data_IF_782696725360
#
_entry.id   IF_782696725360
#
_cell.length_a   1.000
_cell.length_b   1.000
_cell.length_c   1.000
_cell.angle_alpha   90.00
_cell.angle_beta   90.00
_cell.angle_gamma   90.00
#
_symmetry.space_group_name_H-M   'P 1'
#
loop_
_entity.id
_entity.type
_entity.pdbx_description
1 polymer ?
#
# COMPACT_ATOMS: atom_id res chain seq x y z
N UNK A 1 26.87 -23.48 35.31
CA UNK A 1 26.14 -22.76 36.23
C UNK A 1 25.35 -23.51 37.38
N UNK A 2 25.40 -23.72 38.47
CA UNK A 2 24.79 -24.75 39.04
C UNK A 2 23.48 -23.86 40.16
N UNK A 3 22.14 -23.77 39.45
CA UNK A 3 21.54 -22.93 40.35
C UNK A 3 20.73 -23.37 40.40
N UNK A 4 21.39 -23.96 41.87
CA UNK A 4 20.13 -24.74 42.89
C UNK A 4 18.93 -23.96 43.26
N UNK A 5 18.01 -24.53 42.64
CA UNK A 5 16.66 -24.18 43.28
C UNK A 5 16.65 -22.26 42.87
N UNK A 6 17.43 -21.91 41.59
CA UNK A 6 17.26 -20.33 41.47
C UNK A 6 16.65 -20.33 39.78
N UNK A 7 15.24 -20.10 39.59
CA UNK A 7 14.67 -19.40 38.45
C UNK A 7 15.42 -18.09 37.84
N UNK A 8 16.25 -18.48 36.44
CA UNK A 8 16.79 -17.07 35.90
C UNK A 8 15.36 -16.11 35.16
N UNK A 9 14.43 -16.85 34.49
CA UNK A 9 13.41 -16.38 34.24
C UNK A 9 11.93 -16.92 34.12
N UNK A 10 10.80 -16.07 33.99
CA UNK A 10 9.70 -16.76 33.85
C UNK A 10 9.00 -16.58 32.87
N UNK A 11 8.50 -17.70 31.96
CA UNK A 11 8.01 -16.91 31.02
C UNK A 11 6.71 -17.15 31.10
N UNK A 12 5.51 -16.58 30.33
CA UNK A 12 4.13 -16.29 30.30
C UNK A 12 3.75 -16.28 29.37
N UNK A 13 3.83 -17.40 28.86
CA UNK A 13 2.59 -17.84 27.35
C UNK A 13 1.18 -17.29 27.45
N UNK A 14 0.84 -16.19 26.61
CA UNK A 14 -0.02 -15.66 25.85
C UNK A 14 -1.29 -16.48 24.85
N UNK A 15 -2.25 -17.02 24.65
CA UNK A 15 -3.22 -17.32 23.92
C UNK A 15 -2.99 -16.23 22.39
N UNK A 16 -3.10 -15.27 22.62
CA UNK A 16 -3.09 -14.15 21.65
C UNK A 16 -2.11 -12.90 22.17
N UNK A 17 -1.21 -12.16 21.00
CA UNK A 17 -0.19 -11.46 21.56
C UNK A 17 -1.18 -9.85 21.90
N UNK A 18 -2.39 -9.75 21.10
CA UNK A 18 -2.73 -8.50 21.43
C UNK A 18 -3.18 -8.47 22.46
N UNK A 19 -3.49 -9.42 23.28
CA UNK A 19 -3.62 -9.45 25.11
C UNK A 19 -2.42 -8.55 25.48
N UNK A 20 -1.07 -8.83 24.96
CA UNK A 20 0.05 -8.65 25.99
C UNK A 20 -0.48 -6.98 26.61
N UNK A 21 -0.95 -6.39 25.76
CA UNK A 21 -1.16 -4.83 26.46
C UNK A 21 -2.03 -4.60 27.55
N UNK A 22 -2.76 -5.14 27.62
CA UNK A 22 -3.96 -5.66 28.95
C UNK A 22 -3.18 -6.15 29.94
N UNK A 23 -2.74 -7.60 29.75
CA UNK A 23 -1.65 -8.59 30.84
C UNK A 23 -0.87 -7.81 31.31
N UNK A 24 0.05 -7.19 31.11
CA UNK A 24 1.17 -6.02 31.63
C UNK A 24 0.84 -5.42 32.77
N UNK A 25 0.25 -4.33 32.16
CA UNK A 25 -0.02 -3.63 34.14
C UNK A 25 -0.21 -4.61 34.81
N UNK A 26 -1.21 -5.97 34.91
CA UNK A 26 -1.31 -6.43 36.15
C UNK A 26 -0.27 -7.09 36.85
N UNK A 27 0.60 -7.75 35.48
CA UNK A 27 2.42 -8.48 35.98
C UNK A 27 3.08 -7.43 36.67
N UNK A 28 2.91 -5.99 35.99
CA UNK A 28 3.58 -5.24 36.44
C UNK A 28 3.33 -4.85 38.32
N UNK A 29 2.27 -4.96 38.39
CA UNK A 29 1.31 -4.98 39.74
C UNK A 29 1.91 -6.31 40.23
N UNK A 30 1.85 -7.23 40.29
CA UNK A 30 2.52 -8.34 40.84
C UNK A 30 3.67 -8.16 40.79
N UNK A 31 4.76 -7.85 39.84
CA UNK A 31 6.01 -8.03 40.03
C UNK A 31 6.47 -7.24 41.22
N UNK A 32 5.68 -6.30 41.27
CA UNK A 32 6.04 -4.67 42.02
C UNK A 32 5.62 -5.67 43.72
N UNK A 33 4.37 -6.12 43.89
CA UNK A 33 4.46 -6.37 45.55
C UNK A 33 5.00 -7.70 45.84
N UNK A 34 5.85 -8.73 44.91
CA UNK A 34 6.31 -9.84 45.32
C UNK A 34 7.72 -9.09 44.86
N UNK A 35 8.44 -8.12 44.38
CA UNK A 35 9.99 -7.75 44.52
C UNK A 35 10.23 -7.38 45.78
N UNK A 36 9.42 -6.57 46.53
CA UNK A 36 9.49 -5.59 47.85
C UNK A 36 9.85 -6.94 48.81
N UNK A 37 8.80 -7.70 48.55
CA UNK A 37 8.59 -9.11 49.84
C UNK A 37 10.20 -9.60 49.71
N UNK A 38 10.75 -10.09 48.41
CA UNK A 38 11.84 -10.97 48.15
C UNK A 38 13.38 -10.03 47.88
N UNK A 39 13.28 -9.00 48.27
CA UNK A 39 14.40 -7.38 48.30
C UNK A 39 14.97 -7.63 46.93
N UNK A 40 14.07 -8.07 45.80
CA UNK A 40 14.97 -8.06 44.42
C UNK A 40 14.22 -6.79 43.47
N UNK A 41 14.91 -6.18 43.49
CA UNK A 41 14.73 -4.37 42.40
C UNK A 41 15.01 -5.24 40.96
N UNK A 42 15.11 -6.33 40.80
CA UNK A 42 15.85 -6.54 39.36
C UNK A 42 15.25 -7.15 38.89
N UNK A 43 13.39 -7.15 39.13
CA UNK A 43 13.30 -8.13 37.97
C UNK A 43 12.08 -6.95 37.10
N UNK A 44 12.77 -7.36 35.61
CA UNK A 44 12.08 -6.76 34.50
C UNK A 44 11.19 -7.49 34.07
N UNK A 45 9.82 -6.83 33.56
CA UNK A 45 8.74 -7.86 32.49
C UNK A 45 9.75 -7.46 30.78
N UNK A 46 9.98 -8.28 30.03
CA UNK A 46 10.20 -7.79 29.00
C UNK A 46 9.16 -8.59 27.88
N UNK A 47 8.60 -7.77 27.04
CA UNK A 47 7.52 -8.24 26.16
C UNK A 47 8.66 -9.11 24.73
N UNK A 48 8.26 -10.39 23.82
CA UNK A 48 8.88 -10.63 23.04
C UNK A 48 8.99 -9.60 22.14
N UNK A 49 8.24 -8.44 21.72
CA UNK A 49 8.65 -7.39 21.12
C UNK A 49 9.87 -6.89 21.62
N UNK A 50 10.45 -6.54 22.65
CA UNK A 50 11.33 -5.81 23.15
C UNK A 50 12.39 -6.98 23.04
N UNK A 51 12.36 -8.19 23.39
CA UNK A 51 13.40 -9.75 23.36
C UNK A 51 13.99 -9.68 21.48
N UNK A 52 13.10 -8.80 20.83
CA UNK A 52 13.30 -8.96 19.69
C UNK A 52 13.39 -7.64 18.85
N UNK A 53 13.86 -6.98 19.47
CA UNK A 53 13.84 -5.36 19.23
C UNK A 53 14.50 -5.09 17.48
N UNK A 54 15.75 -5.90 17.17
CA UNK A 54 16.20 -5.45 15.99
C UNK A 54 15.59 -6.37 14.75
N UNK A 55 14.81 -7.70 15.41
CA UNK A 55 14.00 -8.78 14.30
C UNK A 55 12.59 -7.24 13.82
N UNK A 56 11.96 -6.23 14.83
CA UNK A 56 10.82 -5.48 14.91
C UNK A 56 11.24 -4.75 14.11
N UNK A 57 12.98 -3.88 14.12
CA UNK A 57 13.60 -2.91 13.43
C UNK A 57 13.60 -3.09 12.06
N UNK A 58 14.36 -4.14 11.75
CA UNK A 58 14.50 -4.91 10.45
C UNK A 58 12.80 -5.03 9.90
N UNK A 59 12.09 -5.50 10.20
CA UNK A 59 10.84 -5.58 9.75
C UNK A 59 10.36 -4.50 9.41
N UNK A 60 10.09 -3.27 10.10
CA UNK A 60 9.65 -2.16 9.92
C UNK A 60 10.70 -0.99 8.98
N UNK A 61 11.79 -0.94 8.87
CA UNK A 61 12.62 -0.52 8.00
C UNK A 61 12.57 -1.38 6.58
N UNK A 62 12.08 -2.83 6.17
CA UNK A 62 11.01 -3.33 5.27
C UNK A 62 10.06 -3.19 4.80
N UNK A 63 8.71 -2.44 5.64
CA UNK A 63 8.10 -1.95 5.17
C UNK A 63 8.09 -0.52 4.42
N UNK A 64 9.00 0.47 5.67
CA UNK A 64 9.28 1.40 4.83
C UNK A 64 10.17 1.29 3.39
N UNK A 65 10.68 0.50 3.36
CA UNK A 65 11.54 0.54 1.72
C UNK A 65 10.20 0.52 0.91
N UNK A 66 9.51 -0.77 1.14
CA UNK A 66 8.71 -1.62 0.49
C UNK A 66 7.06 -0.10 -0.17
N UNK A 67 7.67 0.34 0.72
CA UNK A 67 6.34 1.49 0.58
C UNK A 67 6.29 2.30 0.11
N UNK A 68 8.30 3.16 -0.20
CA UNK A 68 8.97 3.99 -0.99
C UNK A 68 8.92 3.64 -2.21
N UNK A 69 9.26 2.48 -2.45
CA UNK A 69 9.27 1.47 -3.85
C UNK A 69 8.09 1.98 -4.38
N UNK A 70 6.70 1.16 -3.86
CA UNK A 70 5.39 1.41 -4.61
C UNK A 70 4.94 3.19 -4.70
N UNK A 71 5.43 3.83 -3.82
CA UNK A 71 5.29 4.97 -3.76
C UNK A 71 5.90 5.22 -5.32
N UNK A 72 7.05 5.37 -5.80
CA UNK A 72 7.99 5.54 -6.48
C UNK A 72 7.00 4.98 -7.62
N UNK A 73 6.59 4.00 -7.98
CA UNK A 73 6.47 3.32 -9.26
C UNK A 73 4.99 3.88 -9.06
N UNK A 74 4.21 3.83 -8.82
CA UNK A 74 2.98 4.99 -8.45
C UNK A 74 2.55 6.25 -9.16
N UNK A 75 4.13 7.14 -8.75
CA UNK A 75 4.35 8.19 -9.19
C UNK A 75 4.93 8.58 -10.90
N UNK A 76 5.56 7.42 -11.34
CA UNK A 76 6.35 6.89 -12.75
C UNK A 76 4.58 6.50 -13.26
N UNK A 77 3.91 6.03 -12.93
CA UNK A 77 2.63 5.11 -13.22
C UNK A 77 1.72 6.76 -13.61
N UNK A 78 1.40 7.21 -13.13
CA UNK A 78 0.73 8.58 -13.16
C UNK A 78 1.26 9.63 -13.84
N UNK A 79 2.67 9.88 -14.06
CA UNK A 79 3.11 10.62 -14.83
C UNK A 79 2.92 9.89 -16.46
N UNK A 80 2.74 8.68 -16.25
CA UNK A 80 2.65 8.15 -18.09
C UNK A 80 1.59 8.10 -18.43
N UNK A 81 0.55 8.37 -17.47
CA UNK A 81 -0.81 8.77 -17.81
C UNK A 81 -1.06 10.26 -18.56
N UNK A 82 -0.60 10.91 -17.58
CA UNK A 82 -0.17 12.21 -17.96
C UNK A 82 0.14 12.58 -19.58
N UNK A 83 1.61 11.80 -19.57
CA UNK A 83 1.99 11.93 -20.86
C UNK A 83 1.36 11.86 -22.16
N UNK A 84 1.02 10.16 -22.22
CA UNK A 84 -0.06 9.68 -23.06
C UNK A 84 -1.54 10.85 -23.19
N UNK A 85 -1.89 11.02 -21.96
CA UNK A 85 -3.24 11.62 -22.77
C UNK A 85 -2.99 13.01 -22.93
N UNK A 86 -1.84 14.02 -22.44
CA UNK A 86 -0.99 15.31 -23.26
C UNK A 86 -0.50 14.65 -24.85
N UNK A 87 -0.30 13.46 -24.96
CA UNK A 87 0.31 13.10 -26.40
C UNK A 87 -1.09 13.44 -27.24
N UNK A 88 -1.81 12.45 -26.82
CA UNK A 88 -3.67 12.18 -27.32
C UNK A 88 -4.37 13.64 -27.74
N UNK A 89 -4.32 14.33 -27.01
CA UNK A 89 -4.41 15.80 -26.78
C UNK A 89 -3.83 16.62 -27.81
N UNK A 90 -2.65 16.17 -28.34
CA UNK A 90 -1.80 17.20 -29.10
C UNK A 90 -2.16 16.50 -30.49
N UNK A 91 -2.62 15.26 -30.76
CA UNK A 91 -2.93 14.15 -31.97
C UNK A 91 -4.33 14.42 -32.12
N UNK A 92 -4.87 14.85 -31.20
CA UNK A 92 -6.75 15.23 -31.35
C UNK A 92 -7.00 16.77 -31.28
N UNK A 93 -6.31 17.81 -31.56
CA UNK A 93 -6.16 19.34 -31.53
C UNK A 93 -6.63 19.47 -32.82
N UNK A 94 -6.59 18.87 -33.96
CA UNK A 94 -7.40 19.55 -35.12
C UNK A 94 -9.07 19.30 -34.84
N UNK A 95 -9.01 17.94 -33.89
CA UNK A 95 -10.57 17.19 -34.11
C UNK A 95 -11.48 18.52 -32.72
N UNK A 96 -10.56 18.73 -31.36
CA UNK A 96 -11.15 19.66 -30.66
C UNK A 96 -10.77 20.84 -31.19
N UNK A 97 -10.40 21.52 -32.01
CA UNK A 97 -10.61 22.54 -32.73
C UNK A 97 -11.80 22.85 -33.54
N UNK A 98 -12.24 21.84 -34.32
CA UNK A 98 -13.87 22.15 -34.70
C UNK A 98 -15.02 21.64 -34.23
N UNK A 99 -14.74 20.92 -33.24
CA UNK A 99 -15.83 20.74 -32.18
C UNK A 99 -15.69 21.78 -31.53
N UNK A 100 -14.91 22.91 -31.08
CA UNK A 100 -14.93 24.79 -30.22
C UNK A 100 -15.20 25.32 -31.63
N UNK A 101 -15.06 25.39 -32.71
CA UNK A 101 -15.47 25.86 -33.85
C UNK A 101 -17.05 26.25 -34.30
N UNK A 102 -17.63 24.62 -33.78
CA UNK A 102 -19.00 24.47 -33.57
C UNK A 102 -19.73 24.79 -32.91
N UNK A 103 -18.95 25.23 -31.60
CA UNK A 103 -19.92 25.95 -30.60
C UNK A 103 -19.69 24.67 -28.85
N UNK A 104 -18.66 24.18 -29.27
CA UNK A 104 -18.38 23.18 -28.27
C UNK A 104 -17.66 24.01 -26.80
N UNK A 105 -18.69 24.13 -25.85
CA UNK A 105 -17.95 24.62 -24.98
C UNK A 105 -16.70 24.15 -24.37
N UNK A 106 -16.20 24.63 -23.34
CA UNK A 106 -14.29 23.91 -22.73
C UNK A 106 -15.09 23.16 -21.68
N UNK A 107 -15.78 23.04 -21.14
CA UNK A 107 -16.73 22.27 -20.00
C UNK A 107 -17.12 20.92 -20.86
N UNK A 108 -17.41 20.82 -22.20
CA UNK A 108 -17.89 20.15 -22.92
C UNK A 108 -16.29 19.14 -23.16
N UNK A 109 -15.37 19.54 -23.80
CA UNK A 109 -14.30 19.41 -23.96
C UNK A 109 -13.63 18.41 -22.47
N UNK A 110 -13.27 18.79 -21.42
CA UNK A 110 -12.92 18.78 -20.30
C UNK A 110 -13.76 17.36 -20.04
N UNK A 111 -15.19 17.27 -20.17
CA UNK A 111 -15.56 16.21 -19.67
C UNK A 111 -15.36 14.92 -20.60
N UNK A 112 -15.19 15.05 -21.76
CA UNK A 112 -14.85 14.05 -22.47
C UNK A 112 -13.36 13.64 -22.34
N UNK A 113 -12.15 14.86 -22.09
CA UNK A 113 -10.91 14.07 -21.53
C UNK A 113 -10.94 13.61 -20.19
N UNK A 114 -11.83 13.73 -19.47
CA UNK A 114 -11.82 13.45 -17.77
C UNK A 114 -12.28 12.12 -17.96
N UNK A 115 -13.32 11.45 -18.73
CA UNK A 115 -14.24 10.58 -19.30
C UNK A 115 -13.47 10.02 -19.87
N UNK A 116 -12.71 9.63 -20.48
CA UNK A 116 -11.69 8.65 -21.28
C UNK A 116 -10.51 8.36 -20.42
N UNK A 117 -10.27 9.51 -19.72
CA UNK A 117 -8.98 8.76 -18.03
C UNK A 117 -9.37 8.43 -17.32
N UNK A 118 -10.97 8.47 -16.73
CA UNK A 118 -11.39 7.54 -15.80
C UNK A 118 -11.90 5.88 -16.66
N UNK A 119 -12.10 6.04 -17.65
CA UNK A 119 -12.26 4.78 -18.53
C UNK A 119 -11.13 3.82 -18.29
N UNK A 120 -9.97 4.67 -19.01
CA UNK A 120 -8.22 4.06 -18.84
C UNK A 120 -7.96 3.59 -17.79
N UNK A 121 -7.78 4.86 -16.52
CA UNK A 121 -7.89 4.19 -15.11
C UNK A 121 -9.01 2.69 -14.58
N UNK A 122 -9.46 2.99 -15.34
CA UNK A 122 -10.95 1.75 -15.04
C UNK A 122 -10.63 0.63 -15.40
N UNK A 123 -10.34 0.11 -16.80
CA UNK A 123 -10.02 -0.83 -17.50
C UNK A 123 -8.58 -0.73 -16.56
N UNK A 124 -7.64 -0.48 -16.70
CA UNK A 124 -6.06 -0.69 -15.98
C UNK A 124 -6.30 -1.02 -14.38
N UNK A 125 -7.48 -0.50 -13.67
CA UNK A 125 -7.43 -0.58 -12.01
C UNK A 125 -8.08 -2.18 -11.91
N UNK A 126 -9.35 -2.31 -12.94
CA UNK A 126 -9.89 -4.30 -13.31
C UNK A 126 -8.74 -5.20 -13.71
N UNK A 127 -8.14 -4.38 -14.61
CA UNK A 127 -6.78 -5.47 -14.95
C UNK A 127 -5.95 -5.82 -13.60
N UNK A 128 -5.40 -4.60 -13.53
CA UNK A 128 -4.20 -4.89 -12.50
C UNK A 128 -4.44 -5.62 -11.35
N UNK A 129 -6.15 -5.65 -10.24
CA UNK A 129 -6.51 -6.38 -9.17
C UNK A 129 -6.91 -7.64 -9.72
N UNK A 130 -7.67 -8.20 -10.94
CA UNK A 130 -7.63 -9.33 -12.01
C UNK A 130 -6.21 -9.77 -11.92
N UNK A 131 -4.96 -9.69 -12.24
CA UNK A 131 -3.72 -10.46 -12.16
C UNK A 131 -3.31 -10.09 -10.95
N UNK A 132 -3.09 -9.31 -10.39
CA UNK A 132 -3.12 -9.18 -8.60
C UNK A 132 -3.31 -10.70 -8.45
N UNK A 133 -4.71 -10.72 -8.18
CA UNK A 133 -5.55 -11.55 -7.45
C UNK A 133 -5.31 -13.48 -8.09
N UNK A 134 -4.67 -13.36 -9.51
CA UNK A 134 -4.65 -14.42 -10.50
C UNK A 134 -3.19 -15.03 -9.66
N UNK A 135 -2.21 -13.70 -9.60
CA UNK A 135 -1.11 -14.00 -9.03
C UNK A 135 -0.53 -14.44 -7.41
N UNK A 136 -1.70 -14.18 -7.03
CA UNK A 136 -2.18 -14.72 -5.23
C UNK A 136 -2.56 -15.85 -5.10
N UNK A 137 -3.61 -16.10 -6.02
CA UNK A 137 -4.03 -17.50 -6.34
C UNK A 137 -3.25 -18.63 -6.65
N UNK A 138 -2.63 -18.03 -7.79
CA UNK A 138 -1.31 -19.12 -8.14
C UNK A 138 -0.14 -19.31 -7.14
N UNK A 139 0.17 -18.26 -6.16
CA UNK A 139 1.04 -18.67 -5.30
C UNK A 139 0.66 -19.84 -4.21
N UNK A 140 -0.60 -19.21 -4.42
CA UNK A 140 -1.21 -19.93 -2.97
C UNK A 140 -1.60 -21.52 -3.69
N UNK A 141 -1.84 -21.92 -4.84
CA UNK A 141 -1.80 -23.17 -5.57
C UNK A 141 -0.59 -23.85 -5.66
N UNK A 142 0.52 -23.49 -6.06
CA UNK A 142 1.88 -23.75 -6.38
C UNK A 142 2.39 -24.29 -5.29
N UNK A 143 1.47 -23.62 -3.84
CA UNK A 143 2.38 -23.54 -2.50
C UNK A 143 3.72 -23.43 -2.29
N UNK A 144 4.44 -22.54 -2.34
CA UNK A 144 6.03 -22.04 -1.94
C UNK A 144 6.22 -22.76 -1.16
N UNK A 145 7.15 -23.48 -1.05
CA UNK A 145 8.07 -24.39 0.02
C UNK A 145 8.62 -23.31 0.32
N UNK A 146 9.12 -22.93 1.76
CA UNK A 146 10.28 -22.14 2.38
C UNK A 146 11.18 -23.81 3.02
N UNK A 147 12.01 -23.40 3.29
CA UNK A 147 12.94 -24.38 3.93
C UNK A 147 12.42 -24.08 5.77
N UNK A 148 11.85 -24.96 6.19
CA UNK A 148 11.78 -24.89 7.58
C UNK A 148 12.92 -25.05 8.80
N UNK A 149 14.15 -25.49 8.42
CA UNK A 149 15.33 -25.15 9.40
C UNK A 149 15.66 -23.39 9.67
N UNK A 150 15.47 -22.66 8.15
CA UNK A 150 15.55 -21.51 8.05
C UNK A 150 14.27 -20.29 8.69
N UNK A 151 13.22 -20.45 8.29
CA UNK A 151 11.62 -19.98 7.95
C UNK A 151 10.75 -20.41 9.62
N UNK A 152 11.18 -21.38 9.59
CA UNK A 152 9.78 -22.12 10.90
C UNK A 152 8.75 -22.37 11.02
N UNK A 153 8.81 -21.74 9.06
CA UNK A 153 7.28 -22.31 8.54
C UNK A 153 7.48 -22.88 7.30
N UNK A 154 6.59 -24.10 7.21
CA UNK A 154 6.37 -24.82 5.90
C UNK A 154 6.12 -24.16 4.66
N UNK A 155 5.29 -23.02 4.68
CA UNK A 155 4.39 -22.44 3.90
C UNK A 155 4.54 -21.11 3.80
N UNK A 156 4.63 -20.07 3.06
CA UNK A 156 4.45 -18.81 2.94
C UNK A 156 2.87 -18.34 3.61
N UNK A 157 2.70 -18.04 4.68
CA UNK A 157 1.43 -17.49 4.92
C UNK A 157 1.22 -16.16 3.95
N UNK A 158 0.23 -16.21 3.28
CA UNK A 158 -0.73 -15.28 2.21
C UNK A 158 -1.82 -15.35 3.04
N UNK A 159 -1.98 -14.16 2.80
CA UNK A 159 -3.74 -13.76 3.65
C UNK A 159 -3.86 -13.11 2.81
N UNK A 160 -4.99 -13.08 2.18
CA UNK A 160 -5.81 -12.20 1.12
C UNK A 160 -6.87 -11.77 1.58
N UNK A 161 -6.50 -10.35 2.07
CA UNK A 161 -7.94 -9.26 2.80
C UNK A 161 -8.91 -8.54 1.84
N UNK A 162 -9.76 -8.86 1.04
CA UNK A 162 -10.68 -7.84 0.56
C UNK A 162 -10.77 -6.56 0.25
N UNK A 163 -10.55 -6.07 2.18
CA UNK A 163 -10.52 -4.87 2.02
C UNK A 163 -9.24 -3.74 1.80
N UNK A 164 -8.46 -4.96 1.85
CA UNK A 164 -6.87 -3.96 1.21
C UNK A 164 -6.95 -3.72 -0.56
N UNK A 165 -7.74 -5.25 -0.89
CA UNK A 165 -7.91 -4.59 -2.45
C UNK A 165 -8.57 -4.37 -2.84
N UNK A 166 -9.77 -3.64 -2.29
CA UNK A 166 -10.72 -2.45 -2.19
C UNK A 166 -9.96 -1.11 -2.12
N UNK A 167 -9.27 -0.83 -1.09
CA UNK A 167 -9.12 0.02 -0.78
C UNK A 167 -7.47 0.88 -1.72
N UNK A 168 -6.87 -0.27 -2.53
CA UNK A 168 -6.14 -0.29 -3.64
C UNK A 168 -6.69 0.11 -4.63
N UNK A 169 -7.83 -0.46 -5.25
CA UNK A 169 -8.45 -0.11 -6.41
C UNK A 169 -8.74 1.21 -6.12
N UNK A 170 -9.52 1.23 -5.54
CA UNK A 170 -9.95 2.77 -4.74
C UNK A 170 -9.08 3.75 -4.98
N UNK A 171 -7.81 3.45 -4.42
CA UNK A 171 -6.45 4.61 -4.25
C UNK A 171 -6.01 4.71 -5.60
N UNK A 172 -6.03 3.99 -6.69
CA UNK A 172 -5.71 3.57 -7.96
C UNK A 172 -6.53 4.76 -8.52
N UNK A 173 -8.29 4.65 -8.70
CA UNK A 173 -8.96 5.27 -9.28
C UNK A 173 -8.79 6.77 -9.05
N UNK A 174 -8.83 7.16 -7.79
CA UNK A 174 -8.53 8.47 -7.12
C UNK A 174 -7.15 9.20 -7.91
N UNK A 175 -6.06 8.47 -8.02
CA UNK A 175 -4.66 8.48 -8.27
C UNK A 175 -4.93 9.56 -9.72
N UNK A 176 -5.98 8.57 -10.39
CA UNK A 176 -5.63 8.02 -11.88
C UNK A 176 -6.48 9.70 -12.35
N UNK A 177 -8.02 9.84 -11.41
CA UNK A 177 -8.76 10.84 -11.97
C UNK A 177 -8.24 11.97 -11.95
N UNK A 178 -7.19 12.03 -10.41
CA UNK A 178 -6.30 13.46 -10.47
C UNK A 178 -5.58 13.40 -11.61
N UNK A 179 -4.56 12.55 -11.91
CA UNK A 179 -3.69 12.72 -12.96
C UNK A 179 -4.18 13.29 -15.00
N UNK A 180 -5.62 12.92 -14.71
CA UNK A 180 -6.14 13.39 -15.19
C UNK A 180 -6.60 14.47 -16.09
N UNK A 181 -6.72 15.23 -14.24
CA UNK A 181 -6.99 16.90 -14.40
C UNK A 181 -6.32 17.81 -15.31
N UNK A 182 -5.33 17.68 -15.28
CA UNK A 182 -4.36 18.67 -15.78
C UNK A 182 -4.26 18.09 -17.73
N UNK A 183 -4.10 16.73 -18.07
CA UNK A 183 -4.13 16.66 -19.66
C UNK A 183 -5.80 17.45 -20.02
N UNK A 184 -6.91 17.01 -19.19
CA UNK A 184 -7.97 17.65 -19.04
C UNK A 184 -8.51 18.76 -19.62
N UNK A 185 -7.64 20.00 -18.34
CA UNK A 185 -7.63 21.15 -18.46
C UNK A 185 -7.07 21.94 -19.74
N UNK A 186 -5.37 21.09 -20.27
CA UNK A 186 -5.03 21.39 -20.88
C UNK A 186 -5.90 21.79 -22.66
N UNK A 187 -6.05 20.40 -23.14
CA UNK A 187 -7.57 19.79 -23.68
C UNK A 187 -8.24 21.20 -23.91
N UNK A 188 -8.82 21.57 -23.27
CA UNK A 188 -10.60 22.52 -22.63
C UNK A 188 -9.35 23.54 -23.29
N UNK A 189 -8.76 24.16 -22.83
CA UNK A 189 -7.81 25.34 -23.44
C UNK A 189 -7.31 25.79 -24.78
N UNK A 190 -7.19 24.99 -25.40
CA UNK A 190 -6.91 24.92 -27.10
C UNK A 190 -7.84 25.84 -27.77
N UNK A 191 -6.97 27.16 -28.48
CA UNK A 191 -7.62 28.19 -29.31
C UNK A 191 -7.86 27.32 -30.46
N UNK A 192 -9.13 27.06 -31.13
CA UNK A 192 -9.31 26.67 -32.68
C UNK A 192 -8.68 27.14 -33.29
N UNK A 193 -7.92 28.35 -33.62
CA UNK A 193 -6.71 29.20 -34.23
C UNK A 193 -5.38 28.04 -34.38
N UNK A 194 -5.36 27.71 -33.38
CA UNK A 194 -4.29 26.73 -33.04
C UNK A 194 -4.14 25.18 -33.60
N UNK A 195 -5.13 24.83 -33.64
CA UNK A 195 -5.47 23.47 -34.24
C UNK A 195 -5.22 23.26 -35.77
N UNK A 196 -5.92 24.60 -36.50
CA UNK A 196 -6.13 24.60 -37.85
C UNK A 196 -4.45 25.52 -38.34
N UNK A 197 -3.88 25.82 -37.74
CA UNK A 197 -2.61 26.67 -38.26
C UNK A 197 -1.50 25.92 -38.20
N UNK A 198 -1.26 24.79 -37.98
CA UNK A 198 -0.36 23.46 -37.64
C UNK A 198 -0.14 22.62 -39.36
N UNK A 199 -0.24 23.32 -40.43
CA UNK A 199 0.41 22.32 -41.47
C UNK A 199 1.17 23.03 -41.91
#
# INVERSE_FOLDING_TARGET
>A
LDLRGKTTAVEVKLDDAELVGAVRPELEALVKRHATALAREDMKIRDWKELNKNLFSALKLEKIATFIILSIAIAVASFCIICTLLLMVTEKSKEIAIMKALGASDRAILRIFMAEGVIIGGIGTVFGVVTGLCTVLGLLWFGVRLDPDVYYVDRLPISVDPVDYTLVALSAMIITTIATIYPAIAASRLRPVDGIRYE
#
